data_IF_466943769613
#
_entry.id   IF_466943769613
#
_cell.length_a   1.000
_cell.length_b   1.000
_cell.length_c   1.000
_cell.angle_alpha   90.00
_cell.angle_beta   90.00
_cell.angle_gamma   90.00
#
_symmetry.space_group_name_H-M   'P 1'
#
loop_
_entity.id
_entity.type
_entity.pdbx_description
1 polymer ?
#
# COMPACT_ATOMS: atom_id res chain seq x y z
N UNK A 1 12.11 18.86 -3.88
CA UNK A 1 11.37 19.74 -3.17
C UNK A 1 10.62 20.76 -3.77
N UNK A 2 11.17 21.13 -5.07
CA UNK A 2 10.10 21.70 -5.93
C UNK A 2 8.70 21.40 -6.43
N UNK A 3 9.03 20.26 -6.79
CA UNK A 3 7.45 19.28 -6.72
C UNK A 3 6.48 20.08 -5.98
N UNK A 4 6.53 20.14 -4.46
CA UNK A 4 6.48 20.19 -3.50
C UNK A 4 5.49 21.22 -3.30
N UNK A 5 6.68 22.43 -3.87
CA UNK A 5 6.08 23.92 -3.46
C UNK A 5 4.98 23.93 -4.80
N UNK A 6 5.57 23.68 -5.99
CA UNK A 6 4.26 23.86 -7.33
C UNK A 6 3.35 23.84 -6.36
N UNK A 7 2.79 22.14 -5.74
CA UNK A 7 1.50 21.81 -5.03
C UNK A 7 1.22 22.93 -4.39
N UNK A 8 1.60 22.89 -3.27
CA UNK A 8 1.52 24.37 -1.82
C UNK A 8 0.95 25.54 -3.09
N UNK A 9 1.43 26.32 -3.85
CA UNK A 9 1.49 27.45 -4.43
C UNK A 9 -0.30 26.95 -5.77
N UNK A 10 -0.46 25.96 -5.91
CA UNK A 10 -1.69 25.49 -6.69
C UNK A 10 -2.38 24.93 -5.56
N UNK A 11 -2.40 25.42 -4.37
CA UNK A 11 -3.67 25.33 -3.11
C UNK A 11 -3.29 23.20 -2.65
N UNK A 12 -2.79 22.69 -3.20
CA UNK A 12 -2.50 21.10 -2.64
C UNK A 12 -2.22 21.46 -1.13
N UNK A 13 -2.10 20.89 -0.55
CA UNK A 13 -1.31 21.41 1.26
C UNK A 13 -1.62 18.98 1.79
N UNK A 14 -0.39 18.89 2.39
CA UNK A 14 -0.41 17.67 2.88
C UNK A 14 -1.85 17.26 3.89
N UNK A 15 -2.21 15.87 3.84
CA UNK A 15 -3.16 15.63 4.56
C UNK A 15 -2.77 14.29 5.32
N UNK A 16 -1.33 13.75 5.12
CA UNK A 16 -1.45 12.84 6.19
C UNK A 16 0.23 11.72 5.45
N UNK A 17 0.73 10.73 6.47
CA UNK A 17 1.51 9.86 5.52
C UNK A 17 1.57 8.71 6.18
N UNK A 18 1.60 7.99 4.47
CA UNK A 18 1.25 6.25 4.40
C UNK A 18 2.29 6.21 4.08
N UNK A 19 2.08 4.26 4.22
CA UNK A 19 3.32 3.47 4.30
C UNK A 19 2.45 2.45 3.32
N UNK A 20 2.75 1.95 2.10
CA UNK A 20 2.51 0.52 1.56
C UNK A 20 4.33 -0.53 1.74
N UNK A 21 3.35 -2.01 1.95
CA UNK A 21 4.43 -2.60 2.09
C UNK A 21 3.95 -4.20 1.54
N UNK A 22 4.66 -4.73 0.59
CA UNK A 22 4.31 -5.95 0.02
C UNK A 22 5.54 -6.76 -0.28
N UNK A 23 5.28 -8.37 -0.35
CA UNK A 23 6.36 -9.28 -0.27
C UNK A 23 5.47 -10.71 -1.33
N UNK A 24 7.02 -10.47 -2.14
CA UNK A 24 6.36 -11.69 -2.72
C UNK A 24 7.59 -12.92 -2.81
N UNK A 25 7.10 -14.33 -3.20
CA UNK A 25 8.22 -15.27 -3.70
C UNK A 25 8.31 -15.54 -4.44
N UNK A 26 9.11 -16.13 -5.24
CA UNK A 26 9.43 -16.70 -7.42
C UNK A 26 9.83 -17.90 -6.67
N UNK A 27 9.38 -18.85 -6.55
CA UNK A 27 9.80 -20.33 -6.80
C UNK A 27 10.96 -20.83 -7.72
N UNK A 28 12.00 -21.31 -7.76
CA UNK A 28 12.73 -21.86 -9.04
C UNK A 28 13.02 -21.30 -9.70
N UNK A 29 13.77 -19.82 -9.32
CA UNK A 29 14.07 -19.31 -10.96
C UNK A 29 15.78 -19.61 -11.56
N UNK A 30 16.13 -20.89 -10.88
CA UNK A 30 17.05 -21.98 -11.40
C UNK A 30 16.74 -22.93 -12.23
N UNK A 31 15.50 -23.10 -12.20
CA UNK A 31 14.45 -24.10 -12.37
C UNK A 31 12.93 -24.01 -12.92
N UNK A 32 12.93 -23.20 -13.77
CA UNK A 32 11.78 -22.36 -13.72
C UNK A 32 11.04 -23.51 -15.09
N UNK A 33 10.17 -24.40 -14.76
CA UNK A 33 9.49 -24.53 -15.84
C UNK A 33 8.21 -25.73 -15.91
N UNK A 34 8.16 -25.58 -14.88
CA UNK A 34 6.96 -27.46 -15.16
C UNK A 34 5.97 -27.75 -13.48
N UNK A 35 6.95 -27.06 -11.93
CA UNK A 35 6.33 -27.53 -10.66
C UNK A 35 5.75 -25.62 -10.19
N UNK A 36 4.65 -25.30 -10.14
CA UNK A 36 4.48 -24.11 -9.21
C UNK A 36 2.72 -24.38 -8.79
N UNK A 37 2.68 -24.68 -7.58
CA UNK A 37 1.09 -24.30 -6.66
C UNK A 37 1.28 -24.52 -5.37
N UNK A 38 1.42 -23.66 -4.28
CA UNK A 38 0.08 -23.78 -3.65
C UNK A 38 0.23 -22.28 -3.08
N UNK A 39 -0.73 -20.94 -3.43
CA UNK A 39 -0.72 -19.66 -2.59
C UNK A 39 -1.88 -19.81 -2.03
N UNK A 40 -1.41 -19.50 -0.45
CA UNK A 40 -2.60 -18.76 0.31
C UNK A 40 -2.46 -17.73 0.91
N UNK A 41 -0.42 -17.22 0.95
CA UNK A 41 -1.11 -16.15 1.92
C UNK A 41 0.18 -15.41 1.68
N UNK A 42 1.25 -15.59 0.26
CA UNK A 42 2.29 -14.94 -0.90
C UNK A 42 2.00 -15.70 -2.35
N UNK A 43 2.26 -14.03 -3.07
CA UNK A 43 1.89 -14.27 -4.75
C UNK A 43 3.55 -15.11 -5.06
N UNK A 44 3.01 -16.64 -5.47
CA UNK A 44 4.19 -17.24 -6.06
C UNK A 44 3.95 -16.69 -7.27
N UNK A 45 5.21 -16.54 -8.06
CA UNK A 45 5.57 -15.63 -9.14
C UNK A 45 6.06 -16.65 -10.26
N UNK A 46 5.88 -16.84 -11.15
CA UNK A 46 6.88 -18.02 -12.48
C UNK A 46 7.98 -17.45 -12.92
N UNK A 47 7.95 -16.09 -12.41
CA UNK A 47 9.47 -14.95 -13.07
C UNK A 47 9.75 -14.51 -12.22
N UNK A 48 11.60 -13.86 -12.05
CA UNK A 48 11.54 -12.66 -11.10
C UNK A 48 11.17 -11.40 -11.59
N UNK A 49 11.23 -11.10 -12.87
CA UNK A 49 10.32 -9.93 -13.66
C UNK A 49 9.15 -9.41 -13.15
N UNK A 50 8.28 -10.62 -13.09
CA UNK A 50 7.01 -10.54 -12.59
C UNK A 50 6.73 -10.33 -11.22
N UNK A 51 7.62 -11.05 -10.38
CA UNK A 51 7.68 -10.11 -9.20
C UNK A 51 7.61 -9.23 -8.95
N UNK A 52 9.02 -8.68 -9.37
CA UNK A 52 9.15 -7.63 -8.91
C UNK A 52 7.97 -5.99 -9.38
N UNK A 53 7.67 -6.71 -10.45
CA UNK A 53 6.65 -5.69 -11.27
C UNK A 53 5.49 -5.60 -10.38
N UNK A 54 4.83 -7.20 -9.48
CA UNK A 54 3.75 -7.13 -8.78
C UNK A 54 4.06 -6.93 -7.27
N UNK A 55 5.21 -7.05 -6.79
CA UNK A 55 5.34 -6.26 -5.39
C UNK A 55 5.59 -4.63 -5.55
N UNK A 56 6.19 -4.01 -6.97
CA UNK A 56 5.63 -2.64 -7.26
C UNK A 56 3.88 -2.29 -7.58
N UNK A 57 3.79 -3.05 -8.02
CA UNK A 57 2.18 -2.45 -7.99
C UNK A 57 1.53 -2.84 -6.80
N UNK A 58 1.48 -4.23 -5.85
CA UNK A 58 1.06 -3.91 -4.71
C UNK A 58 1.78 -3.13 -3.61
N UNK A 59 2.81 -2.58 -3.43
CA UNK A 59 3.17 -1.23 -2.68
C UNK A 59 2.42 -0.12 -3.17
N UNK A 60 2.20 0.19 -4.27
CA UNK A 60 1.67 1.24 -4.50
C UNK A 60 0.52 1.67 -3.96
N UNK A 61 -0.38 0.23 -4.71
CA UNK A 61 -1.72 -0.16 -4.55
C UNK A 61 -2.17 0.15 -2.77
N UNK A 62 -0.91 -0.27 -1.69
CA UNK A 62 -1.35 -0.71 -0.39
C UNK A 62 -1.17 0.92 0.42
N UNK A 63 0.13 1.66 -0.36
CA UNK A 63 -0.02 3.08 0.08
C UNK A 63 -1.32 4.19 -0.63
N UNK A 64 -1.30 3.56 -1.51
CA UNK A 64 -2.84 4.79 -1.97
C UNK A 64 -4.09 3.89 -0.66
N UNK A 65 -4.17 3.26 -1.03
CA UNK A 65 -5.30 2.75 0.42
C UNK A 65 -5.22 3.14 1.69
N UNK A 66 -3.63 3.56 2.18
CA UNK A 66 -3.52 3.36 3.58
C UNK A 66 -4.79 4.14 4.83
N UNK A 67 -4.63 3.72 5.36
CA UNK A 67 -5.96 4.37 6.34
C UNK A 67 -5.63 5.97 6.89
N UNK A 68 -4.34 6.29 7.15
CA UNK A 68 -4.08 7.60 7.18
C UNK A 68 -4.14 8.45 6.28
N UNK A 69 -4.52 7.75 4.50
CA UNK A 69 -4.66 8.58 3.52
C UNK A 69 -5.92 8.92 2.93
N UNK A 70 -7.09 7.93 4.16
CA UNK A 70 -8.50 8.09 3.61
C UNK A 70 -8.97 9.36 2.88
N UNK A 71 -8.42 10.41 3.24
CA UNK A 71 -9.36 11.68 3.01
C UNK A 71 -8.46 12.13 1.52
N UNK A 72 -7.40 11.80 1.28
CA UNK A 72 -6.40 11.99 0.64
C UNK A 72 -7.14 12.39 -0.90
N UNK A 73 -7.00 13.38 -2.13
CA UNK A 73 -7.51 13.26 -3.00
C UNK A 73 -6.61 12.71 -4.23
N UNK A 74 -4.69 13.04 -3.09
CA UNK A 74 -4.23 11.93 -4.49
C UNK A 74 -2.78 11.84 -3.31
N UNK A 75 -1.68 11.03 -3.61
CA UNK A 75 -0.86 10.70 -3.03
C UNK A 75 0.57 10.75 -4.05
N UNK A 76 1.36 11.46 -3.30
CA UNK A 76 3.20 11.33 -3.65
C UNK A 76 3.82 10.61 -3.04
N UNK A 77 4.40 9.66 -3.50
CA UNK A 77 5.37 8.55 -3.17
C UNK A 77 6.69 10.09 -3.10
N UNK A 78 6.91 9.71 -1.65
CA UNK A 78 8.23 9.94 -1.08
C UNK A 78 9.67 9.05 -1.19
N UNK A 79 9.94 7.71 -1.13
CA UNK A 79 10.80 6.76 -1.58
C UNK A 79 9.88 5.40 -1.98
N UNK A 80 11.00 4.71 -2.23
CA UNK A 80 10.13 3.39 -2.73
C UNK A 80 11.68 2.81 -2.75
N UNK A 81 11.89 1.21 -1.97
CA UNK A 81 12.57 0.71 -1.12
C UNK A 81 12.31 -0.58 -1.94
N UNK A 82 13.18 -1.25 -2.62
CA UNK A 82 12.84 -2.75 -3.39
C UNK A 82 14.23 -3.34 -2.71
N UNK A 83 13.86 -4.43 -2.55
CA UNK A 83 15.17 -5.44 -1.85
C UNK A 83 14.56 -6.76 -2.48
N UNK A 84 15.85 -7.65 -2.50
CA UNK A 84 15.22 -9.02 -3.01
C UNK A 84 16.45 -10.16 -2.52
N UNK A 85 16.27 -11.29 -1.94
CA UNK A 85 17.33 -11.98 -1.27
C UNK A 85 16.88 -13.13 -1.99
N UNK A 86 17.78 -14.28 -2.02
CA UNK A 86 17.55 -15.21 -2.36
C UNK A 86 17.74 -16.13 -1.72
N UNK A 87 16.74 -17.54 -1.64
CA UNK A 87 15.86 -18.12 -0.58
C UNK A 87 16.45 -19.70 -0.87
N UNK A 88 16.37 -20.53 -0.30
CA UNK A 88 16.34 -21.38 -0.44
C UNK A 88 14.79 -22.06 -0.89
N UNK A 89 14.45 -22.90 -1.72
CA UNK A 89 13.12 -23.75 -1.64
C UNK A 89 12.66 -25.12 -0.90
N UNK A 90 11.88 -24.85 -0.01
CA UNK A 90 11.44 -25.87 0.18
C UNK A 90 10.85 -27.25 -0.20
N UNK A 91 10.73 -27.29 -1.71
CA UNK A 91 10.19 -28.30 -2.47
C UNK A 91 12.04 -28.46 -3.11
N UNK A 92 13.23 -27.93 -3.21
CA UNK A 92 14.26 -27.80 -3.71
C UNK A 92 14.55 -26.68 -4.77
N UNK A 93 16.09 -26.58 -4.71
CA UNK A 93 16.43 -25.28 -5.45
C UNK A 93 16.42 -23.85 -4.86
N UNK A 94 16.97 -22.86 -5.73
CA UNK A 94 16.68 -21.64 -5.28
C UNK A 94 15.60 -20.74 -5.73
N UNK A 95 14.87 -20.31 -4.83
CA UNK A 95 14.20 -18.97 -4.67
C UNK A 95 14.20 -17.79 -4.71
N UNK A 96 13.92 -17.03 -4.62
CA UNK A 96 13.75 -15.51 -4.40
C UNK A 96 12.83 -14.44 -3.64
N UNK A 97 12.90 -14.28 -2.49
CA UNK A 97 12.16 -13.58 -1.72
C UNK A 97 12.29 -11.61 -2.31
N UNK A 98 10.70 -11.16 -2.15
CA UNK A 98 10.98 -10.19 -2.72
C UNK A 98 9.85 -9.15 -1.62
N UNK A 99 10.86 -8.01 -1.12
CA UNK A 99 10.07 -6.69 -0.41
C UNK A 99 10.50 -5.55 -1.00
N UNK A 100 9.20 -5.19 -0.75
CA UNK A 100 9.06 -3.67 -1.30
C UNK A 100 7.95 -2.94 -0.06
N UNK A 101 8.81 -1.89 -0.50
CA UNK A 101 8.59 -0.57 0.99
C UNK A 101 7.84 0.77 -0.03
N UNK A 102 6.93 1.20 0.01
CA UNK A 102 6.73 2.76 -0.44
C UNK A 102 6.09 3.60 0.92
N UNK A 103 6.82 5.00 1.07
CA UNK A 103 6.28 6.04 1.76
C UNK A 103 5.81 7.05 0.83
N UNK A 104 4.77 7.84 1.20
CA UNK A 104 4.66 8.74 0.53
C UNK A 104 3.51 10.23 1.41
N UNK A 105 3.11 11.17 0.61
CA UNK A 105 1.94 11.98 1.77
C UNK A 105 0.58 12.38 0.55
N UNK A 106 -0.32 11.90 1.29
CA UNK A 106 -1.40 12.29 0.74
C UNK A 106 -1.00 13.75 0.54
N UNK A 107 -1.98 14.19 -0.50
CA UNK A 107 -2.54 15.68 -0.65
C UNK A 107 -3.86 15.68 -0.92
N UNK A 108 -4.33 16.99 -0.63
CA UNK A 108 -5.75 17.70 -0.29
C UNK A 108 -5.61 19.23 -1.32
N UNK A 109 -6.92 19.40 -1.63
CA UNK A 109 -7.02 20.79 -1.66
C UNK A 109 -7.82 21.70 -1.17
N UNK A 110 -6.83 22.87 -0.44
CA UNK A 110 -6.91 23.76 0.32
C UNK A 110 -8.06 24.90 -0.57
N UNK A 111 -9.36 24.97 0.36
CA UNK A 111 -10.18 25.66 -0.14
C UNK A 111 -11.48 24.78 -1.50
N UNK A 112 -11.16 24.03 -1.72
CA UNK A 112 -12.46 23.14 -2.21
C UNK A 112 -13.24 22.38 -1.22
N UNK A 113 -14.06 22.50 -1.85
CA UNK A 113 -15.24 21.65 -0.48
C UNK A 113 -15.21 19.88 -0.88
N UNK A 114 -14.50 19.73 0.11
CA UNK A 114 -14.43 18.06 -0.26
C UNK A 114 -15.76 17.25 0.34
N UNK A 115 -16.43 17.10 -0.25
CA UNK A 115 -17.41 15.85 -0.75
C UNK A 115 -17.51 16.06 1.06
N UNK A 116 -18.88 16.53 1.65
CA UNK A 116 -19.20 16.28 3.21
C UNK A 116 -19.22 14.38 3.29
N UNK A 117 -18.47 13.33 3.75
CA UNK A 117 -19.16 12.18 4.22
C UNK A 117 -20.57 12.59 5.11
N UNK A 118 -21.80 12.25 5.19
CA UNK A 118 -22.37 11.85 5.90
C UNK A 118 -22.41 10.67 7.07
N UNK A 119 -21.72 10.79 8.00
CA UNK A 119 -21.47 9.99 9.38
C UNK A 119 -22.99 10.61 9.81
N UNK A 120 -23.74 9.72 9.47
CA UNK A 120 -25.06 9.47 10.30
C UNK A 120 -24.57 8.52 11.49
N UNK A 121 -24.12 9.90 13.18
CA UNK A 121 -23.72 9.16 14.35
C UNK A 121 -25.07 9.03 14.71
N UNK A 122 -25.99 8.21 14.48
CA UNK A 122 -26.48 7.49 15.65
C UNK A 122 -26.05 7.67 16.73
N UNK A 123 -26.41 8.86 17.67
CA UNK A 123 -26.37 8.64 18.83
C UNK A 123 -27.45 7.56 19.64
N UNK A 124 -26.89 6.37 19.94
CA UNK A 124 -27.46 5.35 21.33
C UNK A 124 -27.96 6.32 22.36
N UNK A 125 -29.04 6.82 22.55
CA UNK A 125 -29.90 7.17 22.85
C UNK A 125 -30.05 6.13 24.61
N UNK A 126 -28.17 6.28 25.32
CA UNK A 126 -28.47 5.89 26.38
C UNK A 126 -29.29 5.86 27.67
N UNK A 127 -30.51 4.67 27.90
CA UNK A 127 -31.46 4.69 29.21
C UNK A 127 -30.29 4.77 30.21
N UNK A 128 -30.90 5.44 31.06
CA UNK A 128 -30.61 5.56 32.68
C UNK A 128 -31.00 6.71 33.07
N UNK A 129 -31.88 7.11 33.44
CA UNK A 129 -32.84 7.04 34.65
C UNK A 129 -32.63 8.08 35.70
N UNK A 130 -32.68 8.37 37.04
CA UNK A 130 -34.18 8.11 38.15
C UNK A 130 -35.28 9.18 37.90
N UNK A 131 -36.57 9.15 38.37
CA UNK A 131 -36.81 9.79 39.53
C UNK A 131 -37.81 10.69 39.27
N UNK A 132 -39.36 11.42 39.32
CA UNK A 132 -39.98 11.12 40.65
C UNK A 132 -41.55 10.60 40.04
#
# INVERSE_FOLDING_TARGET
>A
MEQTLKLLLRGWVPSGIGVGVAAAHVHGFAASGFWQGNATTNAEMPMPTEGMQYVRRHIETRLRRSPTLRHAEGVIAAATHLSYESEACALGGTGMRLIGQMTGTGVVRFGAPSVPIDVAVTLAKGDDDPGE
#
